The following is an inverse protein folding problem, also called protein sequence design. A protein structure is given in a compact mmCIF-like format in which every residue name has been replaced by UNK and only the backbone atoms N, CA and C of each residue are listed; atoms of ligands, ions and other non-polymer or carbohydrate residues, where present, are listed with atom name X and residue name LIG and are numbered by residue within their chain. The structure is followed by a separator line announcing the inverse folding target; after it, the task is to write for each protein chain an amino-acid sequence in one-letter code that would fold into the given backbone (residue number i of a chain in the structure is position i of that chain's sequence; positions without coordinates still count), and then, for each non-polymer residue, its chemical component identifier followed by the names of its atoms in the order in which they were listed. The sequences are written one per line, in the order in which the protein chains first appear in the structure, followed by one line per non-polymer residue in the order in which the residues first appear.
data_IF_209006709955
#
_entry.id   IF_209006709955
#
_cell.length_a   1.000
_cell.length_b   1.000
_cell.length_c   1.000
_cell.angle_alpha   90.00
_cell.angle_beta   90.00
_cell.angle_gamma   90.00
#
_symmetry.space_group_name_H-M   'P 1'
#
loop_
_entity.id
_entity.type
_entity.pdbx_description
1 polymer ?
#
# COMPACT_ATOMS: atom_id res chain seq x y z
N UNK A 1 12.40 2.90 3.23
CA UNK A 1 12.53 2.07 4.94
C UNK A 1 11.55 1.52 5.12
N UNK A 2 10.57 2.77 5.86
CA UNK A 2 9.66 2.71 7.03
C UNK A 2 8.53 1.57 6.63
N UNK A 3 8.28 2.33 5.19
CA UNK A 3 7.12 0.83 4.06
C UNK A 3 7.75 -0.53 4.77
N UNK A 4 8.88 -0.89 4.18
CA UNK A 4 9.11 -2.03 4.19
C UNK A 4 9.25 -2.77 6.11
N UNK A 5 9.33 -1.53 7.20
CA UNK A 5 9.37 -1.93 8.46
C UNK A 5 7.83 -2.41 8.90
N UNK A 6 6.92 -1.92 8.26
CA UNK A 6 5.61 -1.85 8.44
C UNK A 6 5.15 -3.79 7.79
N UNK A 7 5.41 -3.29 6.48
CA UNK A 7 5.54 -5.03 5.68
C UNK A 7 5.49 -6.10 6.44
N UNK A 8 7.27 -6.23 7.22
CA UNK A 8 7.28 -6.83 7.86
C UNK A 8 6.73 -7.34 9.31
N UNK A 9 6.36 -5.99 9.91
CA UNK A 9 5.55 -6.18 11.06
C UNK A 9 4.40 -6.67 10.67
N UNK A 10 3.36 -6.11 9.78
CA UNK A 10 2.21 -6.77 9.21
C UNK A 10 2.11 -8.33 9.26
N UNK A 11 3.44 -8.66 8.39
CA UNK A 11 3.27 -10.32 8.26
C UNK A 11 3.66 -11.02 8.91
N UNK A 12 4.49 -10.59 10.13
CA UNK A 12 4.48 -10.89 11.47
C UNK A 12 3.72 -11.22 12.31
N UNK A 13 2.61 -9.86 12.36
CA UNK A 13 1.59 -10.44 12.85
C UNK A 13 0.59 -11.14 12.14
N UNK A 14 0.38 -11.34 11.10
CA UNK A 14 -0.55 -12.32 10.27
C UNK A 14 0.28 -13.88 9.84
N UNK A 15 1.40 -14.14 10.30
CA UNK A 15 1.84 -15.26 10.32
C UNK A 15 1.22 -16.23 10.80
N UNK A 16 1.02 -16.40 11.96
CA UNK A 16 0.07 -17.67 12.26
C UNK A 16 0.57 -19.09 12.33
N UNK A 17 0.38 -19.78 11.57
CA UNK A 17 1.09 -21.10 10.96
C UNK A 17 1.22 -20.90 9.31
N UNK A 18 1.10 -19.91 8.84
CA UNK A 18 1.30 -19.86 7.32
C UNK A 18 2.24 -18.24 6.88
N UNK A 19 2.77 -19.06 5.66
CA UNK A 19 4.08 -18.12 5.13
C UNK A 19 3.26 -16.88 4.76
N UNK A 20 2.95 -15.92 5.24
CA UNK A 20 3.04 -14.41 4.66
C UNK A 20 4.08 -13.83 3.57
N UNK A 21 3.61 -14.16 1.68
CA UNK A 21 4.66 -13.85 1.50
C UNK A 21 4.71 -12.01 1.79
N UNK A 22 6.68 -11.99 1.28
CA UNK A 22 6.59 -10.18 1.39
C UNK A 22 7.07 -9.89 0.26
N UNK A 23 6.45 -9.31 -0.68
CA UNK A 23 6.70 -8.71 -2.23
C UNK A 23 7.28 -7.37 -2.00
N UNK A 24 8.34 -6.77 -2.91
CA UNK A 24 9.11 -5.39 -3.05
C UNK A 24 8.82 -5.17 -4.12
N UNK A 25 8.86 -3.85 -4.70
CA UNK A 25 9.07 -3.39 -6.26
C UNK A 25 9.47 -1.92 -5.83
N UNK A 26 10.44 -1.45 -6.16
CA UNK A 26 11.26 0.15 -6.54
C UNK A 26 12.41 0.12 -7.11
N UNK A 27 12.59 0.62 -8.56
CA UNK A 27 12.93 0.89 -9.62
C UNK A 27 14.07 1.90 -8.96
N UNK A 28 13.97 2.41 -7.77
CA UNK A 28 15.09 3.36 -7.31
C UNK A 28 16.26 2.33 -6.36
N UNK A 29 15.41 1.19 -6.03
CA UNK A 29 16.42 0.32 -5.13
C UNK A 29 17.76 0.28 -5.56
N UNK A 30 19.08 0.64 -4.86
CA UNK A 30 20.50 -0.26 -5.11
C UNK A 30 20.56 -1.69 -4.55
N UNK A 31 21.54 -1.86 -4.77
CA UNK A 31 21.96 -3.55 -4.77
C UNK A 31 21.94 -3.98 -3.31
N UNK A 32 22.50 -2.70 -2.37
CA UNK A 32 22.27 -2.55 -0.75
C UNK A 32 20.87 -2.72 -0.76
N UNK A 33 19.93 -1.84 -0.58
CA UNK A 33 18.64 -2.10 -0.31
C UNK A 33 18.02 -3.28 -1.02
N UNK A 34 18.53 -4.00 -2.10
CA UNK A 34 17.90 -5.44 -2.46
C UNK A 34 18.32 -6.14 -1.38
N UNK A 35 19.66 -6.56 -1.13
CA UNK A 35 20.56 -7.45 -0.01
C UNK A 35 19.97 -7.14 1.16
N UNK A 36 19.57 -6.36 1.63
CA UNK A 36 19.15 -5.72 3.08
C UNK A 36 17.85 -6.53 2.97
N UNK A 37 16.83 -6.35 1.82
CA UNK A 37 15.32 -6.58 1.62
C UNK A 37 14.93 -8.56 1.42
N UNK A 38 15.97 -9.18 0.41
CA UNK A 38 15.97 -10.02 0.45
C UNK A 38 16.89 -11.20 1.84
N UNK A 39 17.44 -10.70 2.63
CA UNK A 39 17.71 -11.32 4.21
C UNK A 39 16.58 -10.83 4.77
N UNK A 40 15.84 -10.08 4.70
CA UNK A 40 14.47 -9.99 5.33
C UNK A 40 13.36 -10.74 4.48
N UNK A 41 13.63 -11.68 4.01
CA UNK A 41 12.42 -12.75 2.48
C UNK A 41 11.38 -11.78 2.33
N UNK A 42 12.53 -10.94 1.92
CA UNK A 42 11.65 -10.17 0.63
C UNK A 42 11.97 -10.75 -0.58
N UNK A 43 11.23 -11.09 -1.61
CA UNK A 43 10.83 -10.69 -2.83
C UNK A 43 11.27 -9.82 -3.68
N UNK A 44 12.31 -9.44 -4.17
CA UNK A 44 12.72 -8.14 -5.00
C UNK A 44 11.45 -9.00 -6.52
N UNK A 45 10.09 -8.03 -6.71
CA UNK A 45 9.34 -8.61 -8.22
C UNK A 45 9.56 -7.26 -8.95
N UNK A 46 9.74 -8.15 -9.86
CA UNK A 46 9.71 -6.55 -11.36
C UNK A 46 10.58 -5.55 -11.19
N UNK A 47 12.02 -5.63 -11.25
CA UNK A 47 13.04 -4.92 -10.85
C UNK A 47 13.00 -3.33 -11.62
N UNK A 48 11.95 -3.72 -13.00
CA UNK A 48 11.45 -2.98 -14.13
C UNK A 48 10.73 -3.50 -14.26
N UNK A 49 9.18 -2.65 -14.26
CA UNK A 49 8.14 -2.66 -15.29
C UNK A 49 6.78 -2.95 -14.25
N UNK A 50 6.20 -3.72 -14.48
CA UNK A 50 4.92 -4.29 -14.01
C UNK A 50 4.75 -5.22 -13.00
N UNK A 51 5.94 -6.21 -13.06
CA UNK A 51 5.42 -7.12 -12.34
C UNK A 51 5.15 -7.41 -11.44
N UNK A 52 5.22 -6.64 -9.86
CA UNK A 52 4.81 -6.48 -8.95
C UNK A 52 2.94 -6.41 -8.84
N UNK A 53 2.94 -5.66 -10.00
CA UNK A 53 1.31 -5.76 -9.83
C UNK A 53 0.56 -6.63 -10.14
N UNK A 54 1.21 -7.93 -10.79
CA UNK A 54 0.53 -9.05 -10.78
C UNK A 54 0.36 -9.71 -9.97
N UNK A 55 1.53 -9.81 -9.16
CA UNK A 55 1.34 -10.82 -7.84
C UNK A 55 0.16 -10.02 -6.69
N UNK A 56 -0.47 -9.01 -7.31
CA UNK A 56 -1.29 -8.15 -6.48
C UNK A 56 -3.13 -9.36 -6.70
N UNK A 57 -3.83 -9.66 -5.41
CA UNK A 57 -4.83 -9.98 -5.28
C UNK A 57 -5.98 -9.51 -4.42
N UNK A 58 -6.81 -9.99 -3.94
CA UNK A 58 -8.22 -9.66 -3.28
C UNK A 58 -7.79 -9.84 -1.80
N UNK A 59 -6.77 -10.93 -1.26
CA UNK A 59 -6.29 -11.12 -0.34
C UNK A 59 -5.22 -10.52 0.13
N UNK A 60 -4.13 -9.68 -0.40
CA UNK A 60 -3.30 -8.72 -0.54
C UNK A 60 -3.67 -7.21 0.38
N UNK A 61 -1.81 -7.55 1.06
CA UNK A 61 -2.60 -6.09 1.63
C UNK A 61 -0.91 -5.14 0.73
N UNK A 62 -1.46 -3.89 0.50
CA UNK A 62 -1.09 -3.27 -0.18
C UNK A 62 -0.39 -1.99 0.70
N UNK A 63 1.11 -2.02 0.87
CA UNK A 63 1.19 -0.63 0.88
C UNK A 63 2.17 0.14 -0.33
N UNK A 64 1.61 1.47 -0.54
CA UNK A 64 2.01 2.37 -1.44
C UNK A 64 1.93 3.53 -1.12
N UNK A 65 3.09 4.40 0.09
CA UNK A 65 2.58 5.55 0.56
C UNK A 65 3.62 6.43 -0.67
N UNK A 66 2.80 7.89 -0.97
CA UNK A 66 4.13 8.09 -1.50
C UNK A 66 4.64 7.86 -3.14
N UNK A 67 3.37 6.86 -3.78
CA UNK A 67 3.95 6.09 -5.13
C UNK A 67 4.05 7.18 -6.35
N UNK A 68 5.35 7.21 -7.02
CA UNK A 68 5.72 7.46 -7.89
C UNK A 68 4.57 6.96 -9.53
N UNK A 69 3.83 5.64 -9.32
CA UNK A 69 3.35 4.70 -10.21
C UNK A 69 1.92 4.78 -9.47
N UNK A 70 0.95 4.43 -10.44
CA UNK A 70 -0.50 4.99 -10.75
C UNK A 70 -0.90 3.96 -9.87
N UNK A 71 -0.54 3.33 -9.06
CA UNK A 71 -1.18 2.04 -7.51
C UNK A 71 -2.26 2.18 -7.71
N UNK A 72 -3.46 3.23 -6.95
CA UNK A 72 -4.79 3.27 -7.37
C UNK A 72 -5.32 3.01 -8.25
N UNK A 73 -5.23 3.26 -9.07
CA UNK A 73 -5.54 2.92 -10.65
C UNK A 73 -5.50 1.41 -11.01
N UNK A 74 -4.50 0.83 -10.85
CA UNK A 74 -4.43 0.00 -11.10
C UNK A 74 -5.02 -1.28 -10.52
N UNK A 75 -5.17 -1.18 -8.81
CA UNK A 75 -5.42 -1.73 -8.03
C UNK A 75 -7.09 -1.48 -8.18
N UNK A 76 -7.95 -0.43 -8.75
CA UNK A 76 -8.97 -0.47 -9.16
C UNK A 76 -9.75 -1.01 -10.50
N UNK A 77 -9.05 -1.75 -11.01
CA UNK A 77 -8.84 -2.26 -12.23
C UNK A 77 -9.10 -3.66 -12.05
N UNK A 78 -7.85 -4.65 -11.67
CA UNK A 78 -7.32 -5.69 -11.24
C UNK A 78 -7.94 -6.07 -10.12
N UNK A 79 -7.33 -6.09 -8.78
CA UNK A 79 -7.27 -7.05 -7.85
C UNK A 79 -8.01 -6.42 -6.25
N UNK A 80 -8.74 -5.19 -6.54
CA UNK A 80 -9.25 -5.08 -5.31
C UNK A 80 -9.08 -5.40 -3.82
N UNK A 81 -7.70 -5.22 -3.06
CA UNK A 81 -7.02 -5.79 -2.19
C UNK A 81 -7.89 -5.77 -0.78
N UNK A 82 -7.55 -6.67 0.02
CA UNK A 82 -8.29 -6.60 1.58
C UNK A 82 -8.14 -5.42 2.24
N UNK A 83 -6.79 -4.70 2.30
CA UNK A 83 -5.91 -3.94 2.96
C UNK A 83 -5.35 -2.46 1.96
N UNK A 84 -5.74 -1.46 1.79
CA UNK A 84 -5.05 -0.92 1.01
C UNK A 84 -4.18 0.34 2.15
N UNK A 85 -2.59 0.85 2.34
CA UNK A 85 -2.26 1.75 3.26
C UNK A 85 -1.76 2.19 2.27
N UNK A 86 -1.84 3.99 1.80
CA UNK A 86 -1.73 5.02 1.03
C UNK A 86 -1.77 6.04 1.21
N UNK A 87 -1.30 6.86 0.75
CA UNK A 87 -1.01 8.57 1.21
C UNK A 87 -2.68 8.91 0.45
N UNK A 88 -3.43 10.06 1.16
CA UNK A 88 -4.83 10.19 1.04
C UNK A 88 -5.42 10.51 -0.33
N UNK A 89 -7.12 10.93 -0.51
CA UNK A 89 -7.59 11.07 -2.28
C UNK A 89 -6.66 12.45 -2.27
N UNK A 90 -5.77 13.07 -2.31
CA UNK A 90 -5.07 13.86 -2.35
C UNK A 90 -4.14 13.90 -3.06
N UNK A 91 -4.14 14.73 -4.73
CA UNK A 91 -2.77 14.48 -5.26
C UNK A 91 -1.62 15.57 -4.16
N UNK A 92 -0.70 14.76 -4.29
CA UNK A 92 0.46 15.21 -3.62
C UNK A 92 1.11 16.32 -4.13
N UNK A 93 0.61 17.45 -4.68
CA UNK A 93 1.04 18.19 -5.18
C UNK A 93 1.71 19.16 -4.18
N UNK A 94 2.82 18.65 -3.82
CA UNK A 94 3.94 19.72 -3.28
C UNK A 94 3.76 21.30 -3.62
N UNK A 95 3.21 21.90 -2.98
CA UNK A 95 2.88 23.60 -3.28
C UNK A 95 4.91 24.67 -3.65
N UNK A 96 5.77 23.53 -3.89
CA UNK A 96 6.93 24.04 -4.14
C UNK A 96 7.26 23.86 -5.25
N UNK A 97 7.72 25.08 -6.56
CA UNK A 97 7.28 25.47 -7.59
C UNK A 97 8.70 25.38 -8.14
N UNK A 98 9.56 24.28 -7.90
CA UNK A 98 10.51 23.96 -8.68
C UNK A 98 10.94 22.16 -8.05
N UNK A 99 10.54 21.19 -9.60
CA UNK A 99 11.21 19.88 -9.89
C UNK A 99 10.39 18.73 -8.90
N UNK A 100 9.40 18.63 -8.53
CA UNK A 100 8.27 17.32 -8.48
C UNK A 100 7.27 17.22 -9.37
N UNK A 101 7.67 16.63 -10.31
CA UNK A 101 6.51 15.58 -11.07
C UNK A 101 5.38 15.70 -10.15
N UNK A 102 4.50 15.70 -11.04
CA UNK A 102 2.78 15.14 -10.07
C UNK A 102 3.20 13.33 -9.67
N UNK A 103 2.93 13.27 -8.64
CA UNK A 103 2.34 11.56 -8.52
C UNK A 103 1.76 11.51 -9.11
N UNK A 104 2.17 9.92 -10.01
CA UNK A 104 1.28 9.29 -10.63
C UNK A 104 0.14 8.27 -10.29
N UNK A 105 -0.10 8.60 -9.12
CA UNK A 105 -1.41 8.15 -8.00
C UNK A 105 -1.86 9.28 -8.19
N UNK A 106 -2.45 10.01 -8.98
CA UNK A 106 -4.18 10.89 -8.74
C UNK A 106 -5.21 9.90 -8.99
N UNK A 107 -6.86 10.63 -8.36
CA UNK A 107 -7.83 10.46 -8.06
C UNK A 107 -8.01 10.40 -9.59
N UNK A 108 -8.72 9.54 -10.26
CA UNK A 108 -10.26 9.47 -11.18
C UNK A 108 -11.53 8.80 -11.14
N UNK A 109 -12.45 8.95 -12.01
CA UNK A 109 -13.63 8.49 -11.60
C UNK A 109 -13.80 7.33 -11.27
N UNK A 110 -12.99 6.40 -11.61
CA UNK A 110 -12.62 4.38 -11.49
C UNK A 110 -12.29 4.64 -9.86
N UNK A 111 -11.17 5.64 -9.41
CA UNK A 111 -10.63 5.12 -8.36
C UNK A 111 -11.67 5.53 -6.86
N UNK A 112 -12.33 6.78 -7.41
CA UNK A 112 -13.76 6.77 -6.72
C UNK A 112 -14.43 6.36 -6.40
N UNK A 113 -14.81 5.45 -7.89
CA UNK A 113 -16.19 4.39 -7.40
C UNK A 113 -15.57 3.10 -6.76
N UNK A 114 -13.89 2.99 -6.59
CA UNK A 114 -14.22 1.60 -6.17
C UNK A 114 -13.67 1.73 -4.35
N UNK A 115 -13.67 3.30 -4.17
CA UNK A 115 -13.03 4.02 -2.75
C UNK A 115 -14.22 3.51 -2.04
N UNK A 116 -16.02 3.68 -2.70
CA UNK A 116 -17.02 3.18 -1.95
C UNK A 116 -17.02 1.86 -1.08
N UNK A 117 -16.11 0.79 -1.70
CA UNK A 117 -16.02 0.01 -1.03
C UNK A 117 -14.71 -0.33 0.03
N UNK A 118 -14.70 0.65 0.39
CA UNK A 118 -13.24 0.61 1.77
C UNK A 118 -13.67 1.84 2.43
N UNK A 119 -13.69 1.49 3.63
CA UNK A 119 -13.44 1.91 5.09
C UNK A 119 -12.40 2.23 5.42
N UNK A 120 -12.19 4.18 5.77
CA UNK A 120 -11.04 4.61 5.88
C UNK A 120 -10.89 4.04 7.79
N UNK A 121 -9.79 4.17 7.83
CA UNK A 121 -9.48 3.68 9.43
C UNK A 121 -8.47 4.35 9.81
N UNK A 122 -8.29 5.25 11.06
CA UNK A 122 -7.07 5.53 11.41
C UNK A 122 -6.39 4.75 12.16
N UNK A 123 -5.51 4.98 11.87
CA UNK A 123 -3.97 4.68 13.00
C UNK A 123 -4.69 5.49 14.53
N UNK A 124 -4.21 4.29 15.89
CA UNK A 124 -4.21 4.89 17.12
C UNK A 124 -2.99 5.66 16.98
N UNK A 125 -3.50 7.41 17.55
CA UNK A 125 -2.48 8.48 18.23
C UNK A 125 -2.66 8.29 19.23
N UNK A 126 -1.44 7.90 19.95
CA UNK A 126 -1.12 7.99 21.54
C UNK A 126 -0.17 9.97 21.68
N UNK A 127 -0.24 10.20 22.56
CA UNK A 127 -0.04 11.62 23.18
C UNK A 127 1.80 11.59 22.62
N UNK A 128 2.37 10.57 23.07
CA UNK A 128 3.64 10.60 23.68
C UNK A 128 4.64 9.98 22.02
N UNK A 129 4.18 9.87 21.12
CA UNK A 129 4.96 9.35 20.02
C UNK A 129 4.50 10.24 18.85
N UNK A 130 4.62 11.67 19.55
CA UNK A 130 5.19 12.60 18.02
C UNK A 130 5.86 12.33 17.01
N UNK A 131 7.20 11.34 17.54
CA UNK A 131 7.60 11.54 16.31
C UNK A 131 6.95 10.30 15.19
N UNK A 132 6.58 9.19 15.81
CA UNK A 132 5.69 8.78 14.75
C UNK A 132 4.74 8.93 13.90
N UNK A 133 3.89 9.78 15.08
CA UNK A 133 2.60 10.31 14.09
C UNK A 133 3.21 11.65 13.03
N UNK A 134 4.13 11.86 13.43
CA UNK A 134 4.81 12.72 12.55
C UNK A 134 5.22 12.18 10.99
N UNK A 135 6.04 11.12 11.60
CA UNK A 135 6.40 10.06 10.48
C UNK A 135 5.10 9.36 9.77
N UNK A 136 3.74 8.95 10.00
CA UNK A 136 3.17 8.71 9.78
C UNK A 136 2.14 9.38 9.30
N UNK A 137 2.27 10.69 9.34
CA UNK A 137 0.61 12.16 8.87
C UNK A 137 0.77 11.96 7.02
N UNK A 138 -0.41 11.38 7.35
CA UNK A 138 -0.65 11.53 5.92
C UNK A 138 -1.05 10.33 5.07
N UNK A 139 -0.44 8.97 5.90
CA UNK A 139 -0.69 7.46 6.03
C UNK A 139 -2.58 7.87 6.35
N UNK A 140 -3.00 6.85 5.20
CA UNK A 140 -4.51 6.62 5.92
C UNK A 140 -5.12 5.18 5.49
N UNK A 141 -5.24 4.35 5.99
CA UNK A 141 -5.60 2.50 6.21
C UNK A 141 -7.15 2.42 5.84
N UNK A 142 -7.13 1.95 4.20
CA UNK A 142 -8.40 1.82 3.63
C UNK A 142 -8.91 -0.16 3.68
N UNK A 143 -9.65 0.26 4.49
CA UNK A 143 -10.11 -1.48 4.60
C UNK A 143 -11.39 -1.84 3.85
N UNK A 144 -11.20 -3.32 2.66
CA UNK A 144 -12.50 -3.61 2.24
C UNK A 144 -13.32 -3.89 2.97
N UNK A 145 -14.94 -3.07 2.54
CA UNK A 145 -15.80 -3.62 3.52
C UNK A 145 -16.46 -5.42 3.00
N UNK A 146 -16.13 -6.33 3.78
CA UNK A 146 -16.84 -7.26 3.24
C UNK A 146 -18.73 -7.27 2.73
N UNK A 147 -18.70 -7.77 1.91
CA UNK A 147 -20.39 -7.77 1.12
C UNK A 147 -20.65 -8.59 2.14
N UNK A 148 -21.82 -8.26 2.72
CA UNK A 148 -22.66 -9.48 3.80
C UNK A 148 -22.87 -10.12 2.67
N UNK A 149 -22.58 -11.88 3.64
CA UNK A 149 -22.88 -13.10 2.80
C UNK A 149 -24.29 -12.96 2.50
N UNK A 150 -24.94 -12.40 1.57
CA UNK A 150 -25.91 -12.87 1.26
C UNK A 150 -26.49 -14.67 0.79
N UNK A 151 -27.54 -14.62 2.54
CA UNK A 151 -27.92 -15.78 2.03
C UNK A 151 -28.00 -16.59 0.99
N UNK A 152 -26.86 -17.38 0.80
CA UNK A 152 -27.28 -18.92 -0.13
C UNK A 152 -28.76 -19.22 -0.36
N UNK A 153 -29.65 -18.97 -1.16
CA UNK A 153 -30.74 -19.47 -1.04
C UNK A 153 -31.10 -20.82 -0.97
N UNK A 154 -31.75 -21.61 -0.14
CA UNK A 154 -32.31 -22.49 0.13
C UNK A 154 -33.33 -22.97 -0.83
#
# INVERSE_FOLDING_TARGET
MIQHSMALTIAQLCRGNEIVPLLAQDPDYTEVAEKILTKKEFKIVGPHGAGGFAEIDEESIVISAFAAAPVKQIIADLARPVLIISTGFDVFNGNEELDRKPLADAESPRTRQMWLDYDACSLPSYSDDVEICLALKGLHLYRRRQQPLDSQGA
#
